data_IF_473556851085
#
_entry.id   IF_473556851085
#
_cell.length_a   1.000
_cell.length_b   1.000
_cell.length_c   1.000
_cell.angle_alpha   90.00
_cell.angle_beta   90.00
_cell.angle_gamma   90.00
#
_symmetry.space_group_name_H-M   'P 1'
#
loop_
_entity.id
_entity.type
_entity.pdbx_description
1 polymer ?
#
# COMPACT_ATOMS: atom_id res chain seq x y z
N UNK A 1 -81.87 -17.62 15.34
CA UNK A 1 -82.00 -17.34 16.83
C UNK A 1 -80.42 -16.55 17.09
N UNK A 2 -80.30 -15.43 16.91
CA UNK A 2 -81.14 -14.13 17.84
C UNK A 2 -81.24 -14.94 19.01
N UNK A 3 -80.03 -13.93 19.89
CA UNK A 3 -80.56 -13.41 21.13
C UNK A 3 -79.21 -12.54 21.46
N UNK A 4 -79.09 -11.80 21.96
CA UNK A 4 -77.81 -10.71 22.55
C UNK A 4 -78.31 -10.34 23.77
N UNK A 5 -77.20 -9.92 24.28
CA UNK A 5 -76.78 -9.88 25.43
C UNK A 5 -75.46 -8.58 25.53
N UNK A 6 -75.88 -7.31 25.77
CA UNK A 6 -75.29 -5.93 25.61
C UNK A 6 -74.34 -5.72 26.84
N UNK A 7 -73.82 -5.03 26.94
CA UNK A 7 -72.74 -3.78 27.71
C UNK A 7 -72.53 -4.21 28.99
N UNK A 8 -71.84 -3.86 29.65
CA UNK A 8 -70.85 -3.18 31.19
C UNK A 8 -70.11 -2.67 30.62
N UNK A 9 -69.64 -1.54 30.33
CA UNK A 9 -68.75 -0.35 30.86
C UNK A 9 -68.57 0.13 31.87
N UNK A 10 -67.46 0.14 32.61
CA UNK A 10 -66.71 0.36 34.10
C UNK A 10 -65.77 0.39 34.18
N UNK A 11 -65.49 1.42 34.39
CA UNK A 11 -64.05 2.24 34.22
C UNK A 11 -63.01 1.76 35.90
N UNK A 12 -61.85 0.86 35.39
CA UNK A 12 -60.85 0.77 36.27
C UNK A 12 -59.51 0.94 35.67
N UNK A 13 -59.42 2.56 34.98
CA UNK A 13 -58.13 2.75 34.53
C UNK A 13 -57.04 3.16 36.55
N UNK A 14 -56.89 2.41 36.86
CA UNK A 14 -55.84 2.54 37.87
C UNK A 14 -54.06 1.78 38.09
N UNK A 15 -52.86 2.75 36.89
CA UNK A 15 -51.92 1.93 37.48
C UNK A 15 -51.32 1.23 37.37
N UNK A 16 -50.85 0.56 36.39
CA UNK A 16 -49.59 -0.53 36.32
C UNK A 16 -48.36 0.53 35.78
N UNK A 17 -47.87 1.54 36.33
CA UNK A 17 -46.87 2.60 36.01
C UNK A 17 -45.88 1.34 35.93
N UNK A 18 -46.16 -0.12 35.85
CA UNK A 18 -44.98 -0.99 35.15
C UNK A 18 -43.47 -0.37 34.87
N UNK A 19 -42.75 0.47 35.60
CA UNK A 19 -41.50 1.06 35.29
C UNK A 19 -40.56 0.16 34.51
N UNK A 20 -41.09 0.05 33.30
CA UNK A 20 -40.36 0.19 32.01
C UNK A 20 -39.45 1.35 32.20
N UNK A 21 -38.32 1.19 33.21
CA UNK A 21 -37.29 1.55 33.14
C UNK A 21 -36.73 1.73 31.63
N UNK A 22 -36.94 2.26 30.65
CA UNK A 22 -35.40 2.74 29.53
C UNK A 22 -34.24 2.18 29.82
N UNK A 23 -34.05 0.72 29.74
CA UNK A 23 -32.97 0.49 30.12
C UNK A 23 -31.87 1.24 29.37
N UNK A 24 -30.61 2.36 30.36
CA UNK A 24 -30.27 3.10 29.37
C UNK A 24 -29.99 2.83 28.11
N UNK A 25 -29.80 3.42 26.98
CA UNK A 25 -29.23 3.61 25.39
C UNK A 25 -28.25 2.55 25.87
N UNK A 26 -27.86 1.91 25.32
CA UNK A 26 -26.89 0.76 24.64
C UNK A 26 -25.58 1.47 24.12
N UNK A 27 -25.36 2.27 23.90
CA UNK A 27 -24.93 2.93 22.74
C UNK A 27 -24.34 3.72 23.97
N UNK A 28 -24.24 5.01 25.10
CA UNK A 28 -24.31 5.79 25.91
C UNK A 28 -23.07 5.63 27.44
N UNK A 29 -22.76 4.44 27.66
CA UNK A 29 -22.23 4.00 28.57
C UNK A 29 -20.79 4.33 28.56
N UNK A 30 -20.02 5.29 28.86
CA UNK A 30 -18.16 5.06 28.84
C UNK A 30 -17.86 3.94 29.53
N UNK A 31 -18.33 3.26 30.72
CA UNK A 31 -17.48 2.40 31.45
C UNK A 31 -18.14 0.96 31.10
N UNK A 32 -18.75 0.49 30.09
CA UNK A 32 -19.23 -0.39 29.59
C UNK A 32 -17.64 -1.83 29.42
N UNK A 33 -18.22 -2.85 30.11
CA UNK A 33 -17.01 -3.61 30.02
C UNK A 33 -16.87 -4.20 28.49
N UNK A 34 -16.01 -3.91 27.68
CA UNK A 34 -15.72 -4.28 26.74
C UNK A 34 -15.50 -6.25 26.41
N UNK A 35 -15.95 -6.37 27.20
CA UNK A 35 -15.11 -8.06 27.16
C UNK A 35 -16.69 -8.95 26.93
N UNK A 36 -18.12 -8.09 26.72
CA UNK A 36 -18.85 -8.55 25.91
C UNK A 36 -18.71 -8.55 24.27
N UNK A 37 -17.71 -7.47 23.83
CA UNK A 37 -17.30 -7.20 22.65
C UNK A 37 -16.26 -8.05 22.23
N UNK A 38 -15.51 -8.79 22.90
CA UNK A 38 -14.25 -9.20 22.24
C UNK A 38 -14.46 -10.86 22.69
N UNK A 39 -13.79 -11.09 21.54
CA UNK A 39 -13.89 -12.97 20.68
C UNK A 39 -13.01 -13.37 22.28
N UNK A 40 -13.89 -14.91 22.47
CA UNK A 40 -13.38 -15.72 23.65
C UNK A 40 -11.92 -16.06 23.48
N UNK A 41 -10.92 -16.45 24.15
CA UNK A 41 -9.49 -16.90 24.02
C UNK A 41 -9.98 -18.05 23.79
N UNK A 42 -8.49 -18.59 22.71
CA UNK A 42 -9.07 -19.72 22.07
C UNK A 42 -7.34 -20.10 22.35
N UNK A 43 -7.00 -21.60 21.81
CA UNK A 43 -5.52 -21.50 21.42
C UNK A 43 -5.08 -21.07 20.52
N UNK A 44 -5.66 -20.70 19.62
CA UNK A 44 -4.73 -19.64 18.41
C UNK A 44 -4.51 -18.43 19.30
N UNK A 45 -5.37 -17.59 20.06
CA UNK A 45 -5.12 -16.45 20.76
C UNK A 45 -5.42 -16.48 22.35
N UNK A 46 -4.17 -16.39 22.91
CA UNK A 46 -4.80 -16.22 24.20
C UNK A 46 -5.27 -15.00 24.98
N UNK A 47 -6.21 -14.67 26.14
CA UNK A 47 -6.79 -13.57 26.88
C UNK A 47 -5.89 -12.40 26.86
N UNK A 48 -4.55 -12.87 26.78
CA UNK A 48 -3.72 -11.82 26.71
C UNK A 48 -3.33 -10.63 25.46
N UNK A 49 -4.15 -11.11 24.37
CA UNK A 49 -4.15 -11.02 22.73
C UNK A 49 -3.06 -11.91 21.84
N UNK A 50 -2.27 -12.54 23.15
CA UNK A 50 -0.98 -12.76 22.40
C UNK A 50 -1.49 -14.25 21.41
N UNK A 51 -0.15 -14.35 20.37
CA UNK A 51 -0.52 -15.59 19.81
C UNK A 51 -0.17 -17.01 21.18
N UNK A 52 -1.52 -17.82 21.07
CA UNK A 52 -1.20 -19.30 21.55
C UNK A 52 -0.94 -20.29 20.87
N UNK A 53 -0.72 -21.78 21.49
CA UNK A 53 0.58 -22.70 21.32
C UNK A 53 0.04 -22.78 19.63
N UNK A 54 -1.56 -22.45 19.40
CA UNK A 54 -1.80 -23.47 18.32
C UNK A 54 -1.89 -22.08 16.90
N UNK A 55 -1.30 -20.98 17.37
CA UNK A 55 -1.53 -19.67 16.41
C UNK A 55 -0.85 -20.07 14.97
N UNK A 56 -1.23 -19.67 13.87
CA UNK A 56 -0.79 -20.04 13.05
C UNK A 56 -1.23 -18.71 12.05
N UNK A 57 -0.60 -18.38 10.57
CA UNK A 57 -0.17 -17.69 10.08
C UNK A 57 0.08 -18.12 8.28
N UNK A 58 -0.26 -17.18 7.23
CA UNK A 58 0.23 -17.91 6.01
C UNK A 58 1.39 -17.38 5.90
N UNK A 59 1.32 -17.81 5.05
CA UNK A 59 3.13 -17.58 4.33
C UNK A 59 2.49 -16.90 2.51
N UNK A 60 2.76 -16.27 1.84
CA UNK A 60 2.71 -15.75 0.77
C UNK A 60 4.01 -14.74 0.00
N UNK A 61 4.51 -15.79 -0.88
CA UNK A 61 5.87 -15.61 -1.25
C UNK A 61 5.48 -15.04 -3.34
N UNK A 62 6.26 -13.94 -3.37
CA UNK A 62 6.08 -13.07 -4.75
C UNK A 62 7.33 -12.94 -5.70
N UNK A 63 7.08 -13.49 -7.09
CA UNK A 63 8.32 -13.46 -8.09
C UNK A 63 6.95 -12.55 -9.16
N UNK A 64 7.47 -11.00 -9.05
CA UNK A 64 6.42 -10.02 -9.41
C UNK A 64 7.86 -9.61 -10.64
N UNK A 65 7.40 -9.26 -11.72
CA UNK A 65 8.05 -8.56 -12.93
C UNK A 65 6.58 -8.12 -13.46
N UNK A 66 7.36 -6.21 -13.23
CA UNK A 66 6.12 -5.05 -13.78
C UNK A 66 7.49 -4.31 -14.53
N UNK A 67 6.43 -3.46 -15.85
CA UNK A 67 7.09 -2.57 -16.65
C UNK A 67 6.44 -1.17 -16.88
N UNK A 68 6.79 -0.09 -16.17
CA UNK A 68 6.62 1.25 -16.57
C UNK A 68 6.38 1.66 -18.01
N UNK A 69 5.15 1.93 -18.74
CA UNK A 69 5.01 2.80 -19.59
C UNK A 69 4.55 4.24 -19.04
N UNK A 70 5.65 4.71 -19.21
CA UNK A 70 5.85 6.86 -18.59
C UNK A 70 5.39 6.93 -19.99
N UNK A 71 4.61 6.78 -21.22
CA UNK A 71 4.14 7.58 -22.11
C UNK A 71 2.71 7.19 -21.79
N UNK A 72 2.11 6.57 -21.35
CA UNK A 72 0.92 5.76 -21.58
C UNK A 72 0.48 5.59 -19.73
N UNK A 73 1.38 6.31 -19.12
CA UNK A 73 1.06 5.81 -17.14
C UNK A 73 0.69 4.63 -17.26
N UNK A 74 1.16 3.71 -17.38
CA UNK A 74 0.48 2.52 -17.47
C UNK A 74 1.19 1.39 -17.03
N UNK A 75 0.72 0.88 -15.51
CA UNK A 75 1.41 -0.75 -15.42
C UNK A 75 1.06 -1.97 -16.09
N UNK A 76 2.13 -3.24 -16.36
CA UNK A 76 2.14 -4.01 -16.95
C UNK A 76 2.78 -5.77 -16.18
N UNK A 77 2.36 -6.11 -15.63
CA UNK A 77 2.81 -7.44 -14.35
C UNK A 77 2.83 -8.22 -14.75
N UNK A 78 3.47 -9.08 -14.64
CA UNK A 78 3.94 -10.59 -14.36
C UNK A 78 3.87 -11.27 -13.23
N UNK A 79 3.31 -11.52 -12.14
CA UNK A 79 3.23 -12.24 -10.90
C UNK A 79 3.09 -13.66 -10.63
N UNK A 80 4.32 -14.73 -10.15
CA UNK A 80 4.02 -15.69 -9.36
C UNK A 80 3.80 -15.91 -8.02
N UNK A 81 2.79 -16.49 -7.36
CA UNK A 81 2.49 -16.01 -6.63
C UNK A 81 2.24 -17.84 -5.51
N UNK A 82 3.14 -17.80 -4.33
CA UNK A 82 3.17 -18.94 -3.88
C UNK A 82 2.71 -18.94 -2.51
N UNK A 83 1.43 -19.61 -2.02
CA UNK A 83 0.79 -19.74 -1.12
C UNK A 83 0.93 -20.75 -0.44
N UNK A 84 1.49 -20.63 1.56
CA UNK A 84 1.31 -22.07 1.77
C UNK A 84 0.19 -21.85 3.57
N UNK A 85 -0.17 -22.65 3.17
CA UNK A 85 -1.45 -23.13 3.64
C UNK A 85 -0.89 -23.62 5.09
N UNK A 86 -0.72 -22.26 6.34
CA UNK A 86 -0.19 -22.97 7.41
C UNK A 86 -1.56 -23.13 8.41
N UNK A 87 -2.65 -23.13 7.95
CA UNK A 87 -3.77 -23.00 8.71
C UNK A 87 -4.48 -25.19 8.82
N UNK A 88 -5.06 -25.04 10.21
CA UNK A 88 -5.52 -26.82 10.00
C UNK A 88 -6.84 -26.90 9.32
N UNK A 89 -7.36 -25.89 8.05
CA UNK A 89 -8.27 -25.82 7.26
C UNK A 89 -7.75 -26.62 5.77
N UNK A 90 -8.72 -27.11 5.20
CA UNK A 90 -8.80 -27.54 3.84
C UNK A 90 -9.52 -26.62 3.04
N UNK A 91 -8.54 -25.46 2.08
CA UNK A 91 -8.97 -24.68 1.52
C UNK A 91 -9.31 -25.20 -0.13
N UNK A 92 -10.95 -25.11 -0.39
CA UNK A 92 -11.07 -25.18 -1.79
C UNK A 92 -10.81 -23.99 -3.08
N UNK A 93 -10.48 -22.70 -2.37
CA UNK A 93 -10.69 -21.44 -2.88
C UNK A 93 -9.69 -20.51 -2.54
N UNK A 94 -9.22 -19.47 -3.22
CA UNK A 94 -8.48 -18.39 -2.49
C UNK A 94 -8.74 -17.17 -3.15
N UNK A 95 -8.76 -15.93 -2.47
CA UNK A 95 -9.06 -14.71 -2.86
C UNK A 95 -7.56 -13.96 -2.98
N UNK A 96 -7.71 -13.40 -4.05
CA UNK A 96 -7.09 -11.78 -4.31
C UNK A 96 -7.73 -10.31 -4.12
N UNK A 97 -6.75 -9.65 -3.67
CA UNK A 97 -7.64 -8.17 -3.48
C UNK A 97 -7.07 -7.62 -4.58
N UNK A 98 -8.22 -6.88 -5.50
CA UNK A 98 -7.59 -5.98 -6.90
C UNK A 98 -7.73 -4.33 -6.39
N UNK A 99 -6.91 -4.11 -5.58
CA UNK A 99 -7.06 -2.54 -4.77
C UNK A 99 -7.58 -1.59 -5.84
N UNK A 100 -6.76 -1.27 -7.10
CA UNK A 100 -7.16 -0.87 -8.21
C UNK A 100 -8.27 -0.86 -8.97
N UNK A 101 -9.20 -1.77 -9.01
CA UNK A 101 -10.90 -1.81 -9.33
C UNK A 101 -11.77 -0.77 -8.82
N UNK A 102 -11.03 0.04 -7.69
CA UNK A 102 -12.18 0.99 -6.76
C UNK A 102 -12.06 2.12 -7.70
N UNK A 103 -10.91 2.28 -8.85
CA UNK A 103 -10.64 3.54 -9.34
C UNK A 103 -11.46 3.50 -10.68
N UNK A 104 -12.05 2.35 -11.23
CA UNK A 104 -13.12 1.91 -11.85
C UNK A 104 -14.44 2.71 -12.06
N UNK A 105 -14.82 3.49 -13.25
CA UNK A 105 -16.09 4.33 -13.12
C UNK A 105 -17.13 3.78 -12.24
N UNK A 106 -17.73 2.13 -12.52
CA UNK A 106 -18.48 1.53 -11.78
C UNK A 106 -18.55 1.11 -10.63
N UNK A 107 -17.26 1.43 -10.04
CA UNK A 107 -17.06 0.61 -8.87
C UNK A 107 -17.58 0.96 -7.39
N UNK A 108 -17.79 -0.21 -6.58
CA UNK A 108 -18.57 0.12 -5.08
C UNK A 108 -18.02 1.51 -4.38
N UNK A 109 -17.03 2.07 -4.96
CA UNK A 109 -16.34 3.34 -4.34
C UNK A 109 -17.04 4.06 -4.56
N UNK A 110 -17.06 4.40 -6.61
CA UNK A 110 -17.79 5.15 -7.37
C UNK A 110 -19.28 5.49 -6.89
N UNK A 111 -19.89 4.51 -7.00
CA UNK A 111 -21.37 4.24 -6.89
C UNK A 111 -21.99 4.91 -5.48
N UNK A 112 -20.69 4.82 -4.06
CA UNK A 112 -21.23 4.96 -2.62
C UNK A 112 -20.82 6.00 -2.41
N UNK A 113 -20.32 6.92 -3.22
CA UNK A 113 -19.92 8.62 -3.20
C UNK A 113 -21.18 9.48 -3.47
N UNK A 114 -21.45 10.83 -2.29
CA UNK A 114 -22.27 11.39 -2.49
C UNK A 114 -22.28 12.66 -3.59
N UNK A 115 -23.41 13.07 -4.24
CA UNK A 115 -22.96 13.93 -5.13
C UNK A 115 -21.91 14.65 -4.49
N UNK A 116 -21.42 15.58 -5.37
CA UNK A 116 -20.53 17.19 -4.68
C UNK A 116 -21.53 18.30 -4.48
N UNK A 117 -21.15 18.94 -3.84
CA UNK A 117 -21.81 20.49 -3.88
C UNK A 117 -21.42 21.44 -4.81
N UNK A 118 -22.32 21.81 -5.80
CA UNK A 118 -21.61 22.36 -7.09
C UNK A 118 -21.55 23.59 -6.95
N UNK A 119 -22.17 24.12 -5.93
CA UNK A 119 -22.05 25.94 -5.54
C UNK A 119 -20.58 25.37 -4.56
N UNK A 120 -20.17 26.82 -6.02
CA UNK A 120 -18.57 27.69 -5.43
C UNK A 120 -18.18 25.96 -5.20
N UNK A 121 -17.84 24.90 -6.18
CA UNK A 121 -16.68 24.17 -7.01
C UNK A 121 -15.75 24.82 -7.71
N UNK A 122 -14.44 24.60 -7.35
CA UNK A 122 -13.31 25.35 -8.05
C UNK A 122 -13.17 24.39 -9.38
N UNK A 123 -12.54 25.28 -10.38
CA UNK A 123 -12.27 24.51 -11.53
C UNK A 123 -11.49 23.23 -11.60
N UNK A 124 -10.39 23.11 -10.48
CA UNK A 124 -9.96 22.14 -9.80
C UNK A 124 -10.85 21.09 -9.51
N UNK A 125 -11.89 21.28 -8.41
CA UNK A 125 -12.44 20.06 -8.21
C UNK A 125 -13.87 19.67 -9.24
N UNK A 126 -13.97 20.73 -10.20
CA UNK A 126 -14.85 19.78 -11.50
C UNK A 126 -14.24 19.32 -12.28
N UNK A 127 -12.53 19.54 -12.70
CA UNK A 127 -11.53 18.55 -13.35
C UNK A 127 -11.44 17.30 -12.52
N UNK A 128 -11.32 17.28 -11.13
CA UNK A 128 -11.08 16.03 -10.65
C UNK A 128 -12.36 14.97 -10.76
N UNK A 129 -13.75 15.04 -10.78
CA UNK A 129 -14.75 15.16 -10.81
C UNK A 129 -14.84 14.15 -12.33
N UNK A 130 -14.58 15.47 -13.53
CA UNK A 130 -14.75 14.88 -15.01
C UNK A 130 -13.62 13.30 -14.80
N UNK A 131 -12.33 13.38 -14.27
CA UNK A 131 -11.10 12.82 -14.53
C UNK A 131 -11.56 11.46 -13.76
N UNK A 132 -12.43 10.98 -11.89
CA UNK A 132 -12.76 10.17 -11.97
C UNK A 132 -13.76 9.42 -12.73
N UNK A 133 -14.81 9.91 -13.66
CA UNK A 133 -15.55 9.32 -14.55
C UNK A 133 -15.56 9.02 -15.52
N UNK A 134 -14.32 9.29 -16.02
CA UNK A 134 -13.73 8.67 -17.74
C UNK A 134 -12.69 8.00 -17.37
N UNK A 135 -12.02 7.98 -16.39
CA UNK A 135 -10.15 7.13 -15.77
C UNK A 135 -10.58 5.93 -16.06
N UNK A 136 -10.22 5.22 -17.12
CA UNK A 136 -10.61 3.60 -17.62
C UNK A 136 -9.25 3.19 -16.09
N UNK A 137 -9.91 3.02 -15.07
CA UNK A 137 -9.04 2.39 -13.87
C UNK A 137 -9.74 0.95 -13.39
N UNK A 138 -8.66 0.64 -12.54
CA UNK A 138 -8.85 -1.00 -12.40
C UNK A 138 -8.09 -2.17 -12.59
N UNK A 139 -7.81 -2.99 -12.43
CA UNK A 139 -7.16 -4.43 -13.07
C UNK A 139 -7.69 -5.18 -14.50
N UNK A 140 -6.64 -5.00 -15.44
CA UNK A 140 -7.40 -5.72 -16.53
C UNK A 140 -6.65 -7.06 -16.26
N UNK A 141 -7.04 -7.97 -16.01
CA UNK A 141 -6.59 -9.33 -15.61
C UNK A 141 -6.67 -10.22 -16.80
N UNK A 142 -5.38 -10.38 -17.25
CA UNK A 142 -5.21 -11.17 -18.55
C UNK A 142 -5.86 -12.55 -18.09
N UNK A 143 -4.72 -13.35 -17.88
CA UNK A 143 -4.57 -14.61 -16.99
C UNK A 143 -4.53 -15.48 -15.57
N UNK A 144 -4.77 -15.85 -15.36
CA UNK A 144 -4.45 -16.89 -13.48
C UNK A 144 -4.33 -17.69 -14.07
N UNK A 145 -3.28 -18.61 -14.15
CA UNK A 145 -2.66 -19.91 -14.45
C UNK A 145 -2.37 -20.65 -13.19
N UNK A 146 -2.61 -21.82 -13.25
CA UNK A 146 -1.59 -22.76 -12.22
C UNK A 146 -0.05 -23.10 -12.50
N UNK A 147 0.92 -23.78 -11.89
CA UNK A 147 2.01 -23.85 -11.74
C UNK A 147 2.19 -24.76 -13.10
N UNK A 148 1.51 -25.15 -13.88
CA UNK A 148 1.74 -26.02 -15.14
C UNK A 148 1.33 -25.06 -16.53
N UNK A 149 0.52 -24.35 -16.01
CA UNK A 149 0.50 -23.57 -17.37
C UNK A 149 -1.32 -23.81 -17.79
N UNK A 150 -2.19 -24.60 -16.90
CA UNK A 150 -3.71 -24.42 -16.93
C UNK A 150 -4.39 -23.35 -16.32
N UNK A 151 -5.10 -22.29 -17.10
CA UNK A 151 -6.07 -21.73 -16.78
C UNK A 151 -6.89 -22.07 -15.31
N UNK A 152 -6.59 -21.54 -14.19
CA UNK A 152 -7.73 -21.50 -12.92
C UNK A 152 -8.69 -20.57 -13.34
N UNK A 153 -10.10 -21.12 -12.79
CA UNK A 153 -11.16 -20.56 -12.77
C UNK A 153 -11.57 -19.58 -11.78
N UNK A 154 -11.80 -18.30 -12.20
CA UNK A 154 -11.46 -17.52 -11.14
C UNK A 154 -13.48 -16.56 -11.59
N UNK A 155 -13.65 -15.79 -10.57
CA UNK A 155 -14.82 -15.26 -10.37
C UNK A 155 -14.22 -13.82 -9.25
N UNK A 156 -14.51 -12.43 -10.18
CA UNK A 156 -14.04 -11.22 -9.85
C UNK A 156 -15.73 -10.59 -8.98
N UNK A 157 -15.28 -9.85 -7.94
CA UNK A 157 -16.51 -9.33 -7.08
C UNK A 157 -15.82 -8.17 -6.87
N UNK A 158 -16.07 -7.15 -7.62
CA UNK A 158 -15.38 -5.54 -7.41
C UNK A 158 -14.02 -5.74 -6.97
N UNK A 159 -13.65 -5.33 -6.20
CA UNK A 159 -12.15 -4.93 -5.91
C UNK A 159 -11.41 -6.19 -5.29
N UNK A 160 -12.27 -7.83 -5.11
CA UNK A 160 -12.00 -9.23 -5.01
C UNK A 160 -11.61 -10.12 -6.39
N UNK A 161 -10.92 -11.18 -6.31
CA UNK A 161 -11.12 -12.13 -7.00
C UNK A 161 -11.22 -13.61 -6.03
N UNK A 162 -11.86 -14.02 -6.68
CA UNK A 162 -11.77 -15.87 -5.83
C UNK A 162 -11.31 -16.70 -7.10
N UNK A 163 -10.47 -17.64 -6.58
CA UNK A 163 -9.73 -18.40 -7.08
C UNK A 163 -10.55 -19.64 -7.35
N UNK A 164 -10.60 -20.35 -7.49
CA UNK A 164 -11.38 -22.30 -7.37
C UNK A 164 -10.23 -22.74 -7.63
N UNK A 165 -10.08 -23.66 -7.17
CA UNK A 165 -8.85 -24.91 -6.73
C UNK A 165 -9.82 -26.03 -7.49
N UNK A 166 -8.70 -26.54 -8.24
CA UNK A 166 -9.60 -28.12 -8.94
C UNK A 166 -8.80 -29.11 -7.69
N UNK A 167 -7.74 -29.07 -6.89
CA UNK A 167 -7.37 -29.99 -6.04
C UNK A 167 -7.42 -28.83 -4.57
N UNK A 168 -8.29 -29.42 -3.75
CA UNK A 168 -8.21 -28.95 -2.39
C UNK A 168 -6.88 -29.07 -1.70
N UNK A 169 -6.44 -27.83 -1.61
CA UNK A 169 -5.56 -27.23 -0.55
C UNK A 169 -5.79 -27.72 1.21
N UNK A 170 -4.82 -28.97 0.85
CA UNK A 170 -4.68 -29.68 2.85
C UNK A 170 -4.12 -28.69 3.58
N UNK A 171 -4.13 -28.58 4.71
CA UNK A 171 -2.89 -28.35 5.59
C UNK A 171 -1.82 -28.60 5.62
N UNK A 172 -0.56 -27.46 5.39
CA UNK A 172 0.59 -27.46 5.48
C UNK A 172 0.85 -27.51 4.17
N UNK A 173 -0.07 -27.39 3.27
CA UNK A 173 0.29 -27.55 1.65
C UNK A 173 0.61 -26.32 0.92
N UNK A 174 1.15 -26.25 -0.11
CA UNK A 174 1.53 -24.88 -0.79
C UNK A 174 0.72 -25.75 -2.45
N UNK A 175 0.30 -23.96 -2.55
CA UNK A 175 -0.07 -24.07 -4.16
C UNK A 175 1.13 -22.71 -4.75
N UNK A 176 1.17 -22.69 -5.78
CA UNK A 176 1.67 -21.51 -7.13
C UNK A 176 0.81 -21.60 -8.05
N UNK A 177 0.65 -20.46 -8.53
CA UNK A 177 0.24 -19.80 -9.54
C UNK A 177 0.43 -18.55 -10.38
N UNK A 178 0.14 -18.00 -11.17
CA UNK A 178 0.50 -16.74 -11.85
C UNK A 178 -0.68 -15.99 -12.15
N UNK A 179 -0.40 -14.73 -12.34
CA UNK A 179 -1.62 -13.77 -12.46
C UNK A 179 -1.07 -12.85 -13.67
N UNK A 180 -1.51 -12.26 -14.98
CA UNK A 180 -0.89 -11.54 -16.02
C UNK A 180 -2.03 -9.91 -15.85
N UNK A 181 -1.59 -9.01 -15.75
CA UNK A 181 -2.44 -8.27 -15.75
C UNK A 181 -2.18 -6.71 -15.89
N UNK A 182 -2.54 -5.73 -15.92
CA UNK A 182 -2.55 -4.15 -16.37
C UNK A 182 -3.33 -3.41 -15.70
N UNK A 183 -3.04 -2.15 -15.49
CA UNK A 183 -3.80 -1.00 -15.02
C UNK A 183 -3.37 0.53 -15.55
N UNK A 184 -4.06 1.37 -15.72
CA UNK A 184 -3.84 2.80 -15.55
C UNK A 184 -3.22 3.34 -14.84
N UNK A 185 -2.43 4.11 -14.36
CA UNK A 185 -1.88 5.15 -12.73
C UNK A 185 -2.36 6.11 -12.99
N UNK A 186 -3.15 6.24 -12.17
CA UNK A 186 -3.87 7.40 -11.62
C UNK A 186 -3.06 8.86 -11.48
N UNK A 187 -3.62 9.85 -11.78
CA UNK A 187 -3.58 11.17 -11.91
C UNK A 187 -3.47 11.65 -10.01
N UNK A 188 -2.64 11.86 -9.08
CA UNK A 188 -2.75 12.35 -7.99
C UNK A 188 -2.79 13.80 -7.38
N UNK A 189 -2.75 14.50 -8.46
CA UNK A 189 -3.44 16.21 -8.41
C UNK A 189 -4.76 15.48 -8.83
N UNK A 190 -4.96 14.98 -9.42
CA UNK A 190 -6.98 14.80 -9.82
C UNK A 190 -7.61 14.05 -8.87
N UNK A 191 -6.94 12.93 -8.37
CA UNK A 191 -7.55 11.94 -7.93
C UNK A 191 -6.37 11.57 -6.97
N UNK A 192 -7.22 11.79 -5.10
CA UNK A 192 -6.21 11.77 -4.25
C UNK A 192 -6.31 10.11 -3.68
N UNK A 193 -4.83 9.35 -3.43
CA UNK A 193 -5.22 8.21 -3.57
C UNK A 193 -3.65 8.07 -2.49
N UNK A 194 -3.45 7.13 -1.87
CA UNK A 194 -2.41 6.38 -1.26
C UNK A 194 -1.03 5.90 -2.48
N UNK A 195 -1.32 6.41 -3.62
CA UNK A 195 -0.72 5.70 -4.85
C UNK A 195 -0.56 6.57 -6.38
N UNK A 196 0.12 7.11 -6.88
CA UNK A 196 -0.36 7.40 -8.49
C UNK A 196 1.22 8.38 -8.59
N UNK A 197 0.76 9.48 -9.81
CA UNK A 197 1.79 10.27 -10.56
C UNK A 197 1.76 11.45 -10.72
N UNK A 198 2.27 12.60 -10.47
CA UNK A 198 2.63 13.39 -10.41
C UNK A 198 2.80 14.31 -11.67
N UNK A 199 2.42 15.09 -12.63
CA UNK A 199 2.85 15.40 -13.70
C UNK A 199 3.18 16.98 -13.46
N UNK A 200 4.77 17.14 -14.04
CA UNK A 200 5.50 18.14 -13.91
C UNK A 200 4.66 19.16 -15.36
N UNK A 201 4.38 19.87 -15.25
CA UNK A 201 4.03 20.98 -16.59
C UNK A 201 5.26 21.36 -17.72
N UNK A 202 6.05 22.32 -16.68
CA UNK A 202 8.00 22.64 -16.93
C UNK A 202 8.36 21.90 -17.69
N UNK A 203 8.66 20.65 -17.78
CA UNK A 203 9.97 20.17 -17.89
C UNK A 203 9.22 18.49 -18.46
N UNK A 204 7.77 18.70 -18.02
CA UNK A 204 7.61 17.34 -19.16
C UNK A 204 7.76 16.03 -18.31
N UNK A 205 7.87 15.82 -16.91
CA UNK A 205 8.63 14.71 -16.78
C UNK A 205 7.31 14.42 -15.24
N UNK A 206 7.20 13.35 -15.06
CA UNK A 206 6.49 12.33 -14.15
C UNK A 206 6.98 11.86 -12.76
N UNK A 207 6.68 12.15 -11.64
CA UNK A 207 7.05 11.16 -10.54
C UNK A 207 6.00 10.39 -10.15
N UNK A 208 6.36 8.86 -10.31
CA UNK A 208 5.44 7.78 -9.98
C UNK A 208 6.06 7.27 -8.33
N UNK A 209 4.70 7.45 -7.32
CA UNK A 209 4.47 6.45 -6.05
C UNK A 209 4.03 5.57 -6.43
N UNK A 210 4.12 4.67 -6.61
CA UNK A 210 3.52 3.13 -6.69
C UNK A 210 2.98 2.12 -5.52
N UNK A 211 1.57 1.93 -5.03
CA UNK A 211 1.50 1.48 -3.66
C UNK A 211 -0.21 0.82 -4.26
N UNK A 212 -0.28 -0.45 -3.48
CA UNK A 212 -1.46 -1.05 -3.78
C UNK A 212 -1.54 -2.02 -5.52
N UNK A 213 -0.28 -1.55 -5.84
CA UNK A 213 -0.46 -1.67 -7.32
C UNK A 213 -0.31 -3.22 -8.17
N UNK A 214 -0.33 -4.40 -7.17
CA UNK A 214 -0.60 -5.27 -7.68
C UNK A 214 -1.73 -6.31 -7.19
N UNK A 215 -2.03 -7.55 -7.37
CA UNK A 215 -3.26 -7.86 -6.91
C UNK A 215 -2.20 -8.78 -5.93
N UNK A 216 -3.34 -8.62 -4.73
CA UNK A 216 -2.48 -9.17 -3.31
C UNK A 216 -3.10 -10.28 -2.78
N UNK A 217 -2.39 -11.28 -2.10
CA UNK A 217 -3.36 -12.57 -1.50
C UNK A 217 -4.13 -11.60 -0.31
N UNK A 218 -5.44 -11.77 -0.03
CA UNK A 218 -6.30 -11.91 0.65
C UNK A 218 -5.90 -12.53 2.27
N UNK A 219 -5.69 -12.25 3.51
CA UNK A 219 -5.48 -12.89 4.51
C UNK A 219 -6.80 -13.66 4.71
N UNK A 220 -6.31 -14.82 5.30
CA UNK A 220 -6.95 -16.22 5.58
C UNK A 220 -6.64 -16.28 7.47
N UNK A 221 -7.72 -15.65 7.96
CA UNK A 221 -7.41 -16.09 9.71
C UNK A 221 -8.32 -16.73 10.39
N UNK A 222 -7.97 -17.11 11.54
CA UNK A 222 -8.44 -17.63 12.63
C UNK A 222 -10.01 -17.31 12.67
N UNK A 223 -9.81 -15.52 12.87
CA UNK A 223 -11.34 -15.00 13.65
C UNK A 223 -12.07 -14.25 11.95
N UNK A 224 -11.83 -14.57 11.07
CA UNK A 224 -12.51 -14.04 10.04
C UNK A 224 -12.59 -14.74 8.66
N UNK A 225 -11.60 -16.06 8.53
CA UNK A 225 -11.41 -16.73 7.19
C UNK A 225 -11.08 -15.80 6.23
N UNK A 226 -11.57 -15.94 5.25
CA UNK A 226 -10.91 -14.82 3.89
C UNK A 226 -11.57 -13.04 4.52
N UNK A 227 -10.71 -12.70 4.31
CA UNK A 227 -10.76 -10.89 4.54
C UNK A 227 -11.01 -10.42 3.22
N UNK A 228 -12.25 -10.93 2.97
CA UNK A 228 -12.60 -10.14 1.36
C UNK A 228 -14.04 -8.93 1.80
N UNK A 229 -13.36 -7.93 1.95
CA UNK A 229 -14.29 -7.44 2.13
C UNK A 229 -14.26 -6.28 1.19
N UNK A 230 -15.02 -5.68 0.43
CA UNK A 230 -14.57 -4.32 -0.67
C UNK A 230 -14.08 -3.49 -0.14
N UNK A 231 -13.08 -2.62 -0.72
CA UNK A 231 -12.23 -1.88 -0.47
C UNK A 231 -12.88 -0.32 -1.29
N UNK A 232 -13.21 0.13 -0.27
CA UNK A 232 -13.59 1.60 -0.90
C UNK A 232 -12.63 2.43 -0.93
N UNK A 233 -11.47 2.61 -0.22
CA UNK A 233 -10.43 3.31 -0.36
C UNK A 233 -10.37 4.05 1.26
N UNK A 234 -11.49 3.95 2.01
CA UNK A 234 -11.43 4.11 3.86
C UNK A 234 -10.74 3.10 4.10
N UNK A 235 -9.62 2.27 4.97
CA UNK A 235 -9.47 1.61 5.39
C UNK A 235 -7.97 1.07 5.22
N UNK A 236 -7.41 0.31 6.39
CA UNK A 236 -6.20 -0.63 6.15
C UNK A 236 -6.43 -1.72 5.66
N UNK A 237 -4.94 -2.57 5.03
CA UNK A 237 -5.43 -3.55 4.82
C UNK A 237 -4.81 -4.59 5.45
N UNK A 238 -5.38 -6.35 5.68
CA UNK A 238 -4.93 -7.23 6.35
C UNK A 238 -4.28 -7.85 5.15
N UNK A 239 -2.80 -8.05 5.38
CA UNK A 239 -2.01 -8.72 4.14
C UNK A 239 -1.25 -9.84 5.01
N UNK A 240 -1.28 -10.84 4.33
CA UNK A 240 -0.09 -11.98 4.77
C UNK A 240 1.32 -11.61 4.76
N UNK A 241 2.38 -12.05 5.59
CA UNK A 241 3.56 -11.98 5.07
C UNK A 241 4.51 -13.06 4.23
N UNK A 242 5.15 -12.31 3.63
CA UNK A 242 5.88 -13.50 2.63
C UNK A 242 7.39 -12.66 1.99
N UNK A 243 8.05 -13.55 1.43
CA UNK A 243 9.49 -12.80 0.66
C UNK A 243 8.65 -12.06 -0.89
N UNK A 244 9.82 -11.33 -1.63
CA UNK A 244 9.23 -10.47 -2.96
C UNK A 244 10.66 -10.67 -2.92
N UNK A 245 10.55 -10.98 -4.29
CA UNK A 245 11.36 -10.84 -5.78
C UNK A 245 10.91 -10.03 -6.39
N UNK A 246 11.45 -8.34 -6.52
CA UNK A 246 10.47 -8.08 -7.74
C UNK A 246 11.30 -7.49 -8.72
N UNK A 247 10.89 -7.42 -10.27
CA UNK A 247 11.91 -6.69 -11.14
C UNK A 247 10.91 -5.70 -12.14
N UNK A 248 11.72 -4.49 -11.87
CA UNK A 248 10.99 -3.35 -12.13
C UNK A 248 11.51 -2.80 -13.37
N UNK A 249 10.98 -3.02 -14.52
CA UNK A 249 11.28 -2.20 -15.77
C UNK A 249 11.19 -1.19 -15.95
N UNK A 250 11.90 -0.07 -15.96
CA UNK A 250 11.49 1.42 -16.07
C UNK A 250 12.65 2.31 -17.08
N UNK A 251 12.01 3.32 -17.87
CA UNK A 251 12.86 3.52 -18.81
C UNK A 251 14.33 4.04 -17.99
N UNK A 252 15.28 3.75 -18.95
CA UNK A 252 16.40 3.47 -18.47
C UNK A 252 17.52 5.01 -17.49
N UNK A 253 16.97 5.77 -17.71
CA UNK A 253 16.82 7.31 -17.04
C UNK A 253 16.65 7.72 -16.10
N UNK A 254 15.47 6.79 -15.61
CA UNK A 254 14.78 6.54 -14.22
C UNK A 254 15.41 6.15 -13.17
N UNK A 255 15.79 6.51 -11.71
CA UNK A 255 16.07 6.19 -10.64
C UNK A 255 15.01 5.48 -10.20
N UNK A 256 14.98 4.38 -9.57
CA UNK A 256 14.14 3.27 -8.79
C UNK A 256 14.43 3.36 -7.44
N UNK A 257 13.33 4.19 -6.38
CA UNK A 257 13.06 3.39 -5.15
C UNK A 257 12.43 2.75 -4.56
N UNK A 258 12.37 1.23 -3.95
CA UNK A 258 11.69 0.59 -3.80
C UNK A 258 11.81 0.09 -2.57
N UNK A 259 10.24 -0.84 -1.78
CA UNK A 259 10.72 -2.18 -0.81
C UNK A 259 11.76 -3.20 -0.97
N UNK A 260 12.78 -3.22 0.23
CA UNK A 260 13.61 -4.31 -0.31
C UNK A 260 15.04 -3.72 -0.67
N UNK A 261 15.76 -4.63 -0.40
CA UNK A 261 17.32 -4.42 -0.89
C UNK A 261 17.23 -4.34 -2.32
N UNK A 262 18.42 -3.65 -3.13
CA UNK A 262 18.44 -3.22 -4.22
C UNK A 262 19.56 -4.93 -4.62
N UNK A 263 19.61 -5.45 -5.69
CA UNK A 263 20.02 -6.83 -5.40
C UNK A 263 21.27 -6.58 -6.81
N UNK A 264 21.00 -5.11 -7.80
CA UNK A 264 21.59 -5.17 -9.18
C UNK A 264 22.34 -4.20 -9.03
N UNK A 265 23.15 -3.25 -8.83
CA UNK A 265 23.98 -1.68 -8.52
C UNK A 265 24.70 -1.77 -9.90
N UNK A 266 25.46 -2.86 -9.91
CA UNK A 266 26.49 -2.49 -10.77
C UNK A 266 25.74 -2.64 -12.48
N UNK A 267 24.41 -2.93 -12.56
CA UNK A 267 24.03 -2.93 -14.12
C UNK A 267 23.41 -2.11 -13.86
N UNK A 268 23.06 -1.26 -13.27
CA UNK A 268 22.13 -0.34 -13.23
C UNK A 268 22.44 1.09 -12.96
N UNK A 269 23.56 1.34 -12.28
CA UNK A 269 24.41 2.63 -11.42
C UNK A 269 25.37 2.71 -12.94
N UNK A 270 25.52 4.15 -13.06
CA UNK A 270 26.53 4.52 -13.52
C UNK A 270 28.26 4.25 -13.03
N UNK A 271 28.95 4.34 -13.34
CA UNK A 271 30.42 3.98 -12.63
C UNK A 271 30.44 4.78 -11.92
N UNK A 272 30.30 5.94 -11.90
CA UNK A 272 30.83 7.02 -10.88
C UNK A 272 29.31 6.88 -9.91
N UNK A 273 28.18 6.60 -9.81
CA UNK A 273 27.10 6.34 -9.07
C UNK A 273 27.12 4.71 -8.17
N UNK A 274 28.38 4.33 -8.80
CA UNK A 274 28.53 2.60 -7.90
C UNK A 274 29.88 3.14 -7.19
N UNK A 275 30.83 3.94 -7.32
CA UNK A 275 31.88 4.44 -6.87
C UNK A 275 31.51 5.23 -5.82
N UNK A 276 30.79 5.72 -5.39
CA UNK A 276 29.51 6.87 -4.51
C UNK A 276 28.91 5.81 -3.30
N UNK A 277 28.20 4.67 -4.27
CA UNK A 277 27.89 3.72 -3.25
C UNK A 277 29.00 2.96 -2.16
N UNK A 278 29.66 2.39 -2.75
CA UNK A 278 30.12 1.34 -2.58
C UNK A 278 31.27 2.57 -1.43
N UNK A 279 31.33 3.54 -1.85
CA UNK A 279 31.73 4.66 -0.66
C UNK A 279 31.04 4.51 0.69
N UNK A 280 29.69 4.73 0.48
CA UNK A 280 28.63 5.04 1.27
C UNK A 280 28.53 3.81 2.75
N UNK A 281 28.84 2.74 1.82
CA UNK A 281 28.87 1.76 2.71
C UNK A 281 30.11 1.76 3.28
N UNK A 282 31.16 2.03 3.12
CA UNK A 282 32.79 1.75 3.97
C UNK A 282 32.89 3.52 4.47
N UNK A 283 32.40 4.24 4.48
CA UNK A 283 32.14 5.23 5.08
C UNK A 283 31.24 5.32 6.16
N UNK A 284 29.97 4.73 5.82
CA UNK A 284 28.57 5.11 6.41
C UNK A 284 28.12 6.68 6.60
N UNK A 285 28.82 7.53 5.64
CA UNK A 285 28.18 8.69 5.87
C UNK A 285 27.37 9.35 4.46
N UNK A 286 26.53 10.40 5.15
CA UNK A 286 25.61 10.51 3.70
C UNK A 286 25.88 11.27 2.64
N UNK A 287 25.85 10.07 1.87
CA UNK A 287 26.43 10.25 0.00
C UNK A 287 25.46 10.39 -0.83
N UNK A 288 25.40 11.79 -2.04
CA UNK A 288 24.78 11.75 -2.91
C UNK A 288 24.93 10.42 -3.83
N UNK A 289 24.14 9.70 -3.84
CA UNK A 289 24.43 8.43 -5.12
C UNK A 289 24.26 9.44 -6.55
N UNK A 290 23.27 10.18 -6.45
CA UNK A 290 22.93 10.33 -7.68
C UNK A 290 22.46 12.21 -7.23
N UNK A 291 23.68 12.99 -7.84
CA UNK A 291 23.36 14.72 -6.85
C UNK A 291 22.59 15.71 -7.59
N UNK A 292 21.63 16.78 -7.52
CA UNK A 292 20.95 17.65 -8.06
C UNK A 292 21.02 17.94 -9.35
N UNK A 293 22.50 18.22 -9.51
CA UNK A 293 22.88 18.87 -11.06
C UNK A 293 22.69 17.13 -12.15
N UNK A 294 23.53 15.96 -11.54
CA UNK A 294 22.95 14.73 -12.41
C UNK A 294 21.37 15.12 -12.76
N UNK A 295 20.21 14.75 -11.47
CA UNK A 295 19.24 14.70 -11.65
C UNK A 295 17.95 15.68 -12.53
N UNK A 296 18.75 17.16 -12.26
CA UNK A 296 18.71 18.43 -13.20
C UNK A 296 18.84 17.84 -14.33
N UNK A 297 19.84 17.33 -15.15
CA UNK A 297 20.77 17.49 -16.27
C UNK A 297 20.00 16.04 -16.86
N UNK A 298 19.67 15.30 -16.46
CA UNK A 298 18.38 14.12 -16.62
C UNK A 298 17.24 14.34 -16.86
N UNK A 299 16.13 15.36 -15.78
CA UNK A 299 14.96 15.70 -16.12
C UNK A 299 14.77 16.61 -17.39
N UNK A 300 16.31 17.62 -17.91
CA UNK A 300 16.08 18.67 -18.95
C UNK A 300 16.23 17.64 -20.22
N UNK A 301 17.11 16.95 -20.40
CA UNK A 301 17.17 16.16 -21.63
C UNK A 301 16.06 15.76 -22.70
N UNK A 302 15.96 16.56 -23.47
CA UNK A 302 14.94 16.70 -24.49
C UNK A 302 14.99 15.64 -25.13
N UNK A 303 16.34 14.58 -25.37
CA UNK A 303 16.42 13.33 -26.18
C UNK A 303 15.72 11.78 -25.26
N UNK A 304 14.44 12.32 -24.56
CA UNK A 304 14.56 10.75 -23.89
C UNK A 304 15.12 9.69 -24.39
N UNK A 305 15.68 8.70 -23.68
CA UNK A 305 15.76 7.06 -23.94
C UNK A 305 14.36 6.97 -24.42
N UNK A 306 14.93 5.49 -25.17
CA UNK A 306 14.04 4.95 -25.87
C UNK A 306 14.10 3.11 -25.22
N UNK A 307 15.18 2.77 -24.49
CA UNK A 307 15.46 1.56 -24.10
C UNK A 307 15.21 2.14 -22.34
N UNK A 308 15.03 0.59 -21.66
CA UNK A 308 14.67 0.57 -20.59
C UNK A 308 15.87 -0.07 -19.69
N UNK A 309 15.74 -0.40 -18.17
CA UNK A 309 16.43 -0.69 -17.33
C UNK A 309 15.74 -1.41 -16.23
N UNK A 310 16.35 -2.84 -15.88
CA UNK A 310 15.55 -3.94 -14.64
C UNK A 310 16.49 -3.58 -13.23
N UNK A 311 15.70 -3.13 -12.68
CA UNK A 311 15.87 -2.74 -11.00
C UNK A 311 15.16 -4.26 -10.36
N UNK A 312 16.09 -5.05 -10.03
CA UNK A 312 15.73 -6.10 -9.16
C UNK A 312 15.85 -6.02 -7.58
N UNK A 313 14.78 -6.01 -6.78
CA UNK A 313 15.08 -5.70 -5.83
C UNK A 313 14.52 -7.14 -4.82
N UNK A 314 14.95 -7.13 -3.57
CA UNK A 314 14.42 -8.48 -2.52
C UNK A 314 13.83 -7.82 -1.25
N UNK A 315 12.86 -8.31 -0.89
CA UNK A 315 12.29 -8.03 0.54
C UNK A 315 11.88 -9.41 1.30
N UNK A 316 12.89 -9.76 2.65
CA UNK A 316 12.10 -10.89 3.48
C UNK A 316 10.99 -11.02 4.35
N UNK A 317 9.79 -11.56 4.44
CA UNK A 317 9.64 -11.42 5.62
C UNK A 317 8.32 -9.70 5.49
N UNK A 318 7.96 -9.53 4.31
CA UNK A 318 7.28 -8.29 4.61
C UNK A 318 5.78 -8.37 4.08
N UNK A 319 4.84 -7.59 4.80
CA UNK A 319 3.41 -7.52 4.32
C UNK A 319 2.98 -7.40 3.03
N UNK A 320 3.59 -6.16 2.35
CA UNK A 320 3.45 -5.38 1.03
C UNK A 320 4.65 -5.11 0.48
N UNK A 321 4.55 -4.40 -0.62
CA UNK A 321 5.59 -3.55 -2.03
C UNK A 321 5.23 -2.70 -2.48
N UNK A 322 6.09 -1.22 -2.22
CA UNK A 322 6.30 -0.28 -2.65
C UNK A 322 7.16 0.04 -3.54
N UNK A 323 6.96 1.13 -4.21
CA UNK A 323 8.24 1.77 -4.88
C UNK A 323 7.57 2.93 -5.94
N UNK A 324 8.29 3.85 -5.99
CA UNK A 324 8.89 5.31 -6.60
C UNK A 324 9.81 5.07 -8.15
N UNK A 325 9.48 5.83 -9.00
CA UNK A 325 10.21 5.91 -10.23
C UNK A 325 10.38 7.37 -10.72
N UNK A 326 11.24 8.11 -11.25
CA UNK A 326 11.26 9.29 -11.67
C UNK A 326 12.73 9.39 -12.52
N UNK A 327 12.64 10.50 -13.68
CA UNK A 327 14.29 11.43 -14.21
C UNK A 327 14.60 12.29 -12.70
N UNK A 328 13.79 12.77 -12.82
CA UNK A 328 13.88 14.09 -11.21
C UNK A 328 14.79 13.50 -10.14
N UNK A 329 14.63 12.40 -9.91
CA UNK A 329 15.46 12.23 -8.55
C UNK A 329 16.68 12.46 -8.72
N UNK A 330 16.87 12.98 -7.27
CA UNK A 330 17.99 13.07 -6.49
C UNK A 330 17.61 12.06 -5.33
N UNK A 331 18.96 11.58 -5.72
CA UNK A 331 19.49 10.39 -4.30
C UNK A 331 20.41 10.17 -3.30
N UNK A 332 19.86 10.27 -2.14
CA UNK A 332 21.15 10.56 -1.33
C UNK A 332 20.79 9.30 -0.12
N UNK A 333 21.73 8.81 0.53
CA UNK A 333 21.78 7.14 0.89
C UNK A 333 23.27 7.37 2.45
N UNK A 334 22.81 6.54 3.52
CA UNK A 334 23.43 7.06 4.08
C UNK A 334 23.38 5.23 5.01
N UNK A 335 24.65 4.58 5.55
CA UNK A 335 24.54 3.15 5.62
C UNK A 335 25.16 3.25 6.92
N UNK A 336 23.96 3.27 7.61
CA UNK A 336 23.27 4.07 8.82
C UNK A 336 23.85 2.52 10.04
N UNK A 337 24.70 2.82 11.27
CA UNK A 337 24.50 1.77 12.19
C UNK A 337 23.81 2.17 13.10
N UNK A 338 22.04 1.74 13.44
CA UNK A 338 21.49 2.27 14.72
C UNK A 338 21.59 1.85 15.99
N UNK A 339 22.43 0.90 15.95
CA UNK A 339 22.35 -0.25 17.21
C UNK A 339 23.76 -1.00 17.08
N UNK A 340 24.58 -1.62 18.12
CA UNK A 340 26.05 -2.51 18.10
C UNK A 340 25.86 -3.21 16.73
N UNK A 341 26.53 -3.60 15.83
CA UNK A 341 26.47 -4.25 14.65
C UNK A 341 25.56 -4.48 13.86
N UNK A 342 24.20 -3.35 13.94
CA UNK A 342 23.26 -3.52 13.16
C UNK A 342 22.91 -2.10 12.42
N UNK A 343 22.56 -2.71 11.16
CA UNK A 343 22.88 -1.80 10.06
C UNK A 343 21.54 -1.85 8.90
N UNK A 344 20.96 -0.55 8.96
CA UNK A 344 20.34 -0.41 7.79
C UNK A 344 20.63 0.67 6.81
N UNK A 345 20.12 0.64 5.46
CA UNK A 345 20.16 1.69 4.81
C UNK A 345 19.17 2.95 5.20
N UNK A 346 19.55 4.32 5.18
CA UNK A 346 18.65 5.10 5.36
C UNK A 346 18.74 6.39 3.92
N UNK A 347 17.31 6.58 2.89
CA UNK A 347 17.85 6.73 1.74
C UNK A 347 16.46 7.83 1.33
N UNK A 348 17.10 8.49 0.87
CA UNK A 348 16.25 9.82 0.30
C UNK A 348 15.80 9.89 -1.06
N UNK A 349 14.19 9.65 -2.02
CA UNK A 349 14.86 10.21 -3.07
C UNK A 349 13.71 11.21 -3.23
N UNK A 350 14.10 12.68 -4.32
CA UNK A 350 13.27 13.77 -4.36
C UNK A 350 13.66 14.39 -5.49
N UNK A 351 12.99 15.11 -5.99
CA UNK A 351 13.12 16.08 -7.25
C UNK A 351 13.95 17.51 -6.89
N UNK A 352 14.51 18.27 -7.31
CA UNK A 352 14.84 19.14 -7.03
C UNK A 352 14.08 20.36 -6.90
N UNK A 353 12.39 20.49 -7.11
CA UNK A 353 11.77 21.30 -6.15
C UNK A 353 11.82 20.85 -4.78
N UNK A 354 12.61 20.32 -4.10
CA UNK A 354 12.13 19.74 -2.90
C UNK A 354 13.41 20.08 -2.07
N UNK A 355 14.48 21.20 -2.94
CA UNK A 355 16.18 21.27 -2.31
C UNK A 355 15.21 23.00 -1.39
N UNK A 356 16.02 23.30 -0.55
CA UNK A 356 17.01 22.47 0.22
C UNK A 356 16.86 21.81 1.37
N UNK A 357 15.48 21.59 1.38
CA UNK A 357 14.58 20.94 2.56
C UNK A 357 15.07 19.69 2.88
N UNK A 358 15.13 18.63 1.71
CA UNK A 358 15.33 17.79 1.72
C UNK A 358 16.66 17.15 1.76
N UNK A 359 17.71 17.21 1.06
CA UNK A 359 19.02 17.41 0.96
C UNK A 359 19.46 17.41 2.53
N UNK A 360 19.00 18.45 3.45
CA UNK A 360 19.25 19.13 4.84
C UNK A 360 18.89 17.64 5.69
N UNK A 361 17.43 17.89 5.44
CA UNK A 361 16.76 16.98 6.65
C UNK A 361 16.44 15.48 6.77
N UNK A 362 15.99 15.19 5.13
CA UNK A 362 15.48 13.91 4.92
C UNK A 362 16.21 12.45 5.69
N UNK A 363 16.84 12.26 4.86
CA UNK A 363 18.08 10.94 5.61
C UNK A 363 18.61 11.01 6.86
N UNK A 364 18.90 12.73 7.56
CA UNK A 364 18.99 12.64 9.15
C UNK A 364 17.67 12.49 9.70
N UNK A 365 16.94 12.42 9.38
CA UNK A 365 15.73 12.51 9.94
C UNK A 365 15.32 10.69 9.79
N UNK A 366 15.42 10.07 8.54
CA UNK A 366 15.16 8.37 8.94
C UNK A 366 16.63 8.00 10.10
N UNK A 367 17.87 8.61 10.14
CA UNK A 367 18.65 8.07 11.02
C UNK A 367 18.03 8.02 12.63
N UNK A 368 17.48 9.31 12.64
CA UNK A 368 17.32 9.47 13.96
C UNK A 368 16.06 9.10 13.83
N UNK A 369 15.18 8.96 13.66
CA UNK A 369 14.09 7.59 13.67
C UNK A 369 14.31 6.33 14.01
N UNK A 370 15.46 5.80 13.25
CA UNK A 370 16.47 4.43 13.18
C UNK A 370 16.70 4.42 14.64
N UNK A 371 17.17 5.17 15.30
CA UNK A 371 18.31 5.43 16.17
C UNK A 371 17.74 5.51 17.90
N UNK A 372 16.23 6.34 17.58
CA UNK A 372 15.41 6.67 18.86
C UNK A 372 14.20 5.60 18.62
N UNK A 373 13.88 4.96 17.76
CA UNK A 373 12.47 4.02 18.04
C UNK A 373 13.39 2.49 18.03
N UNK A 374 14.59 2.36 17.50
CA UNK A 374 15.43 1.03 18.22
C UNK A 374 15.67 1.14 19.40
N UNK A 375 15.89 2.23 20.43
CA UNK A 375 16.51 2.54 21.93
C UNK A 375 15.11 2.34 22.28
N UNK A 376 13.91 2.70 21.84
CA UNK A 376 12.50 3.02 22.63
C UNK A 376 11.62 1.46 22.82
N UNK A 377 11.85 0.72 22.20
CA UNK A 377 11.31 -0.37 20.79
C UNK A 377 11.84 -1.55 21.03
N UNK A 378 11.82 -1.80 20.02
CA UNK A 378 12.77 -3.05 18.99
C UNK A 378 13.57 -2.59 17.93
N UNK A 379 14.92 -3.07 17.80
CA UNK A 379 15.61 -2.93 16.86
C UNK A 379 15.09 -3.36 15.27
N UNK A 380 14.85 -1.74 14.54
CA UNK A 380 14.60 -1.61 13.43
C UNK A 380 15.01 -3.10 12.45
N UNK A 381 13.98 -4.10 11.95
CA UNK A 381 14.24 -5.22 11.93
C UNK A 381 14.79 -5.48 10.46
N UNK A 382 14.35 -4.59 9.51
CA UNK A 382 14.60 -4.35 8.03
C UNK A 382 16.05 -3.83 7.48
N UNK A 383 16.77 -4.39 6.76
CA UNK A 383 17.69 -3.88 5.93
C UNK A 383 17.63 -2.41 5.19
N UNK A 384 16.50 -1.85 5.02
CA UNK A 384 16.36 -0.11 4.02
C UNK A 384 15.48 0.75 4.87
N UNK A 385 15.29 1.49 4.87
CA UNK A 385 14.77 2.86 4.77
C UNK A 385 14.47 4.08 4.32
N UNK A 386 13.42 3.88 3.72
CA UNK A 386 13.33 5.11 2.31
C UNK A 386 12.15 6.18 3.05
N UNK A 387 12.72 7.28 2.49
CA UNK A 387 12.08 8.40 2.40
C UNK A 387 11.98 8.96 0.85
N UNK A 388 11.06 9.00 0.32
CA UNK A 388 10.43 9.47 -1.31
C UNK A 388 9.43 10.77 -0.81
N UNK A 389 9.92 12.32 -1.85
CA UNK A 389 9.04 13.27 -1.88
C UNK A 389 8.48 12.49 -3.42
N UNK A 390 7.40 12.84 -3.52
CA UNK A 390 6.31 12.86 -4.61
C UNK A 390 4.71 13.99 -4.28
N UNK A 391 3.80 13.52 -5.14
CA UNK A 391 2.65 13.68 -4.94
C UNK A 391 1.41 12.95 -3.75
N UNK A 392 2.33 11.67 -2.95
CA UNK A 392 1.48 11.74 -1.79
C UNK A 392 1.95 11.81 -0.57
N UNK A 393 1.43 11.98 0.79
CA UNK A 393 1.96 12.43 1.91
C UNK A 393 1.82 10.95 2.92
N UNK A 394 2.82 11.30 3.94
CA UNK A 394 2.22 10.22 5.39
C UNK A 394 1.83 9.10 4.70
N UNK A 395 2.10 8.66 3.58
CA UNK A 395 1.75 7.19 3.58
C UNK A 395 2.72 6.05 3.97
N UNK A 396 2.75 5.09 4.53
CA UNK A 396 3.78 3.94 5.28
C UNK A 396 3.45 2.86 4.39
N UNK A 397 4.77 1.77 3.90
CA UNK A 397 4.83 1.12 3.16
C UNK A 397 6.43 -0.01 3.66
N UNK A 398 6.17 -1.49 3.91
CA UNK A 398 7.36 -1.64 4.36
C UNK A 398 9.04 -1.42 3.84
N UNK A 399 9.53 -0.42 4.93
CA UNK A 399 10.56 -0.09 3.84
C UNK A 399 10.60 1.39 3.52
N UNK A 400 9.74 1.33 2.87
CA UNK A 400 9.46 2.79 1.93
C UNK A 400 7.90 3.60 3.07
N UNK A 401 8.60 5.19 2.51
CA UNK A 401 7.67 5.79 3.10
C UNK A 401 6.90 7.28 2.22
N UNK A 402 5.89 7.51 1.33
CA UNK A 402 5.80 8.59 0.46
C UNK A 402 5.47 9.88 1.61
N UNK A 403 6.24 11.19 1.49
CA UNK A 403 6.20 11.67 2.34
C UNK A 403 6.36 13.44 1.84
N UNK A 404 6.45 14.15 2.16
CA UNK A 404 6.42 15.49 1.95
C UNK A 404 6.70 16.70 3.29
N UNK A 405 6.51 17.98 3.10
CA UNK A 405 5.86 18.80 1.63
C UNK A 405 7.34 18.94 0.76
N UNK A 406 7.03 19.77 -0.07
CA UNK A 406 7.98 20.57 -0.65
C UNK A 406 8.67 21.62 -0.07
N UNK A 407 9.25 22.83 0.20
CA UNK A 407 9.60 24.01 0.53
C UNK A 407 8.97 25.05 -1.08
N UNK A 408 8.21 26.17 -0.47
CA UNK A 408 8.20 27.05 -1.44
C UNK A 408 9.38 27.31 -2.83
N UNK A 409 8.86 27.99 -3.69
CA UNK A 409 9.58 28.37 -4.70
C UNK A 409 11.09 29.10 -4.14
N UNK A 410 10.78 29.93 -3.10
CA UNK A 410 11.80 30.94 -3.02
C UNK A 410 13.31 30.03 -1.74
N UNK A 411 12.56 29.07 -1.76
CA UNK A 411 13.30 27.77 -0.81
C UNK A 411 12.53 28.09 1.04
N UNK A 412 11.76 28.87 1.49
CA UNK A 412 10.98 28.72 2.53
C UNK A 412 10.25 27.94 2.43
N UNK A 413 9.82 27.61 3.89
CA UNK A 413 8.62 26.63 4.34
C UNK A 413 8.30 26.86 5.67
N UNK A 414 6.63 26.39 5.84
CA UNK A 414 5.80 26.87 6.58
C UNK A 414 6.00 26.40 7.96
N UNK A 415 5.86 27.34 9.37
CA UNK A 415 6.19 26.67 10.64
C UNK A 415 5.69 25.58 10.60
N UNK A 416 4.35 24.70 10.63
CA UNK A 416 4.12 23.72 10.18
C UNK A 416 5.19 22.94 9.82
N UNK A 417 5.76 23.13 8.95
CA UNK A 417 6.71 22.15 7.97
C UNK A 417 8.11 22.12 9.27
N UNK A 418 8.10 22.93 9.62
CA UNK A 418 9.51 22.99 10.77
C UNK A 418 9.76 22.68 11.81
N UNK A 419 7.89 21.61 12.51
CA UNK A 419 7.58 20.73 13.78
C UNK A 419 7.14 19.14 13.22
#
# INVERSE_FOLDING_TARGET
MKQSVYLFIGITLYFSKLCIGQLPSYEDDPFRQIHELLPTPNESRLASGAPGPNYWQQKVDYDIKVSLDDTKQQLKGYETISYKNNSPHSLKYLWLQLDQNRFAPESDEALTQEAPNLDGISFNGLRSQLYRQSFDGGYKIKKVMDSKGNPLKTQTVGTMMRIDLEKTLHPKSKISFSVEWEHNIIDADLNRARGGYEFFKKDKNYIYELAQWFPRMASYTDYTGWQHKQFLGRGEFTLEFGDYKVEITAPSDHIVAATGELQNPQQILTEEQNKRWGNAIKTGETTFIVNPEEAKKTQENKNKPKNTKTWIFKAENVRDFAWASSRKFIWDAKYHEFAPGKRAWAMSFYPNEAEPLWSKYSTASITHTLDIYSKFTFDYPYPVAISVNGPVFGMEYPMICFNGPRPEEDGTYSEGTKN
#
